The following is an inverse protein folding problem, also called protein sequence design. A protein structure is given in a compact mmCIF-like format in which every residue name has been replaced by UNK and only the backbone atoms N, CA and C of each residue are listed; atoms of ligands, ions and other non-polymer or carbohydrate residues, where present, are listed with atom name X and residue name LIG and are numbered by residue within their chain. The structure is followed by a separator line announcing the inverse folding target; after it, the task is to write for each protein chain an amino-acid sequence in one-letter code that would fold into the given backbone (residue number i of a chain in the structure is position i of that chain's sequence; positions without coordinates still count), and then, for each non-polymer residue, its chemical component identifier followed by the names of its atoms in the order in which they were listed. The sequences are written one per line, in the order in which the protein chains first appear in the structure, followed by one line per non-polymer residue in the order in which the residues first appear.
data_IF_035528825095
#
_entry.id   IF_035528825095
#
_cell.length_a   1.000
_cell.length_b   1.000
_cell.length_c   1.000
_cell.angle_alpha   90.00
_cell.angle_beta   90.00
_cell.angle_gamma   90.00
#
_symmetry.space_group_name_H-M   'P 1'
#
loop_
_entity.id
_entity.type
_entity.pdbx_description
1 polymer ?
#
# COMPACT_ATOMS: atom_id res chain seq x y z
N UNK A 1 40.45 -83.93 -39.45
CA UNK A 1 38.94 -83.67 -38.93
C UNK A 1 39.55 -82.18 -38.29
N UNK A 2 39.73 -80.83 -38.33
CA UNK A 2 40.19 -80.09 -36.87
C UNK A 2 39.05 -79.63 -36.66
N UNK A 3 39.01 -79.20 -35.31
CA UNK A 3 38.16 -78.28 -34.48
C UNK A 3 37.02 -78.45 -33.53
N UNK A 4 37.87 -79.79 -32.31
CA UNK A 4 37.26 -79.77 -31.10
C UNK A 4 37.33 -79.11 -29.85
N UNK A 5 37.83 -77.90 -30.12
CA UNK A 5 38.37 -76.72 -29.09
C UNK A 5 37.54 -76.03 -28.38
N UNK A 6 36.54 -75.58 -29.22
CA UNK A 6 35.61 -74.57 -28.95
C UNK A 6 34.64 -74.78 -27.25
N UNK A 7 34.66 -75.72 -27.19
CA UNK A 7 33.55 -76.02 -25.98
C UNK A 7 34.15 -76.10 -24.85
N UNK A 8 35.54 -75.34 -24.05
CA UNK A 8 35.93 -75.37 -23.05
C UNK A 8 35.97 -74.49 -22.04
N UNK A 9 35.81 -73.08 -22.91
CA UNK A 9 36.15 -71.41 -22.68
C UNK A 9 35.11 -70.70 -22.46
N UNK A 10 33.84 -71.61 -22.29
CA UNK A 10 33.07 -71.09 -22.46
C UNK A 10 32.07 -71.23 -20.69
N UNK A 11 32.67 -72.44 -19.83
CA UNK A 11 32.90 -72.74 -18.68
C UNK A 11 32.85 -71.78 -17.63
N UNK A 12 34.11 -71.38 -17.51
CA UNK A 12 35.27 -70.45 -16.39
C UNK A 12 34.62 -69.06 -16.89
N UNK A 13 34.38 -68.55 -18.05
CA UNK A 13 33.61 -67.50 -17.94
C UNK A 13 32.46 -66.82 -16.84
N UNK A 14 32.06 -67.95 -16.46
CA UNK A 14 30.24 -67.25 -16.09
C UNK A 14 30.71 -67.20 -14.46
N UNK A 15 31.98 -68.11 -14.23
CA UNK A 15 32.15 -68.03 -12.76
C UNK A 15 32.77 -67.14 -11.89
N UNK A 16 33.65 -66.41 -12.54
CA UNK A 16 34.34 -64.75 -12.48
C UNK A 16 33.31 -63.24 -12.60
N UNK A 17 31.96 -63.71 -13.46
CA UNK A 17 31.32 -62.65 -13.96
C UNK A 17 30.30 -62.48 -12.68
N UNK A 18 30.06 -63.64 -11.53
CA UNK A 18 28.96 -63.97 -10.77
C UNK A 18 29.83 -63.34 -9.39
N UNK A 19 31.43 -63.87 -9.23
CA UNK A 19 32.20 -62.75 -8.13
C UNK A 19 32.63 -61.67 -8.13
N UNK A 20 32.20 -60.97 -10.09
CA UNK A 20 32.57 -59.66 -10.02
C UNK A 20 31.34 -58.98 -9.30
N UNK A 21 30.20 -59.81 -9.80
CA UNK A 21 28.84 -58.91 -9.65
C UNK A 21 28.78 -59.26 -7.40
N UNK A 22 29.30 -60.33 -7.03
CA UNK A 22 29.17 -60.21 -5.63
C UNK A 22 29.97 -59.07 -5.03
N UNK A 23 31.38 -59.02 -5.62
CA UNK A 23 32.15 -57.72 -5.18
C UNK A 23 31.48 -56.48 -5.48
N UNK A 24 30.85 -56.09 -6.39
CA UNK A 24 30.25 -54.94 -6.93
C UNK A 24 29.08 -54.39 -5.79
N UNK A 25 28.61 -55.48 -5.26
CA UNK A 25 27.07 -55.51 -3.94
C UNK A 25 27.86 -55.44 -3.08
N UNK A 26 28.93 -55.64 -2.61
CA UNK A 26 29.48 -55.48 -1.51
C UNK A 26 30.09 -54.20 -1.21
N UNK A 27 30.96 -53.86 -2.35
CA UNK A 27 31.40 -52.31 -2.44
C UNK A 27 29.83 -51.28 -2.62
N UNK A 28 28.66 -51.53 -2.87
CA UNK A 28 27.82 -50.70 -3.09
C UNK A 28 26.86 -50.59 -2.17
N UNK A 29 27.43 -51.70 -0.99
CA UNK A 29 26.79 -51.69 0.21
C UNK A 29 27.18 -51.02 1.00
N UNK A 30 28.72 -51.14 1.37
CA UNK A 30 29.71 -50.29 2.23
C UNK A 30 29.98 -49.06 1.75
N UNK A 31 29.17 -48.47 0.37
CA UNK A 31 29.30 -46.96 0.02
C UNK A 31 28.18 -46.02 0.51
N UNK A 32 27.44 -46.27 1.54
CA UNK A 32 26.87 -45.58 1.84
C UNK A 32 27.19 -44.44 3.11
N UNK A 33 28.55 -43.88 2.74
CA UNK A 33 28.94 -43.02 3.85
C UNK A 33 27.34 -42.12 4.07
N UNK A 34 27.15 -42.07 5.23
CA UNK A 34 26.07 -40.91 5.59
C UNK A 34 26.42 -39.09 4.94
N UNK A 35 25.70 -39.13 3.55
CA UNK A 35 25.89 -37.97 3.45
C UNK A 35 25.10 -36.69 4.49
N UNK A 36 26.17 -35.94 4.90
CA UNK A 36 26.09 -34.56 5.50
C UNK A 36 24.64 -34.15 5.44
N UNK A 37 24.16 -34.67 4.31
CA UNK A 37 22.70 -33.41 3.71
C UNK A 37 21.50 -34.28 4.24
N UNK A 38 21.25 -35.52 5.01
CA UNK A 38 20.52 -35.99 5.84
C UNK A 38 19.93 -35.98 6.94
N UNK A 39 20.60 -34.68 8.01
CA UNK A 39 20.79 -35.11 9.30
C UNK A 39 20.23 -33.32 9.61
N UNK A 40 19.64 -32.35 8.86
CA UNK A 40 19.37 -31.15 8.73
C UNK A 40 17.65 -31.54 9.03
N UNK A 41 17.38 -32.04 10.16
CA UNK A 41 15.70 -31.96 10.75
C UNK A 41 15.37 -30.06 10.50
N UNK A 42 15.07 -29.54 9.28
CA UNK A 42 14.60 -28.18 9.67
C UNK A 42 13.48 -28.02 10.62
N UNK A 43 13.63 -28.04 12.13
CA UNK A 43 12.84 -27.49 12.34
C UNK A 43 12.27 -26.52 12.58
N UNK A 44 10.66 -26.56 11.35
CA UNK A 44 10.00 -25.41 11.55
C UNK A 44 9.19 -24.73 12.63
N UNK A 45 10.48 -24.01 13.32
CA UNK A 45 9.78 -22.97 14.18
C UNK A 45 8.51 -21.95 13.67
N UNK A 46 7.88 -22.48 14.00
CA UNK A 46 6.17 -21.61 14.00
C UNK A 46 6.64 -20.74 15.02
N UNK A 47 6.96 -19.75 14.08
CA UNK A 47 7.19 -18.12 14.67
C UNK A 47 5.42 -18.34 15.11
N UNK A 48 5.08 -18.41 16.14
CA UNK A 48 4.45 -18.03 16.67
C UNK A 48 3.92 -16.16 16.79
N UNK A 49 2.99 -15.45 15.88
CA UNK A 49 2.93 -14.61 15.88
C UNK A 49 2.48 -13.67 17.15
N UNK A 50 3.94 -12.85 17.50
CA UNK A 50 3.20 -12.27 18.77
C UNK A 50 1.94 -11.90 19.06
N UNK A 51 1.10 -11.72 19.78
CA UNK A 51 -0.15 -11.81 20.11
C UNK A 51 -0.18 -9.92 20.42
N UNK A 52 -0.52 -9.35 19.41
CA UNK A 52 -0.22 -8.01 19.62
C UNK A 52 -1.40 -7.35 20.57
N UNK A 53 -0.44 -6.99 21.82
CA UNK A 53 -0.68 -6.37 23.47
C UNK A 53 -2.14 -5.81 22.86
N UNK A 54 -3.48 -5.76 23.64
CA UNK A 54 -4.44 -4.85 24.00
C UNK A 54 -4.38 -3.60 23.35
N UNK A 55 -3.16 -3.21 24.47
CA UNK A 55 -2.72 -2.01 24.38
C UNK A 55 -2.01 -1.32 22.91
N UNK A 56 -1.68 -1.88 22.37
CA UNK A 56 -1.35 -1.24 20.96
C UNK A 56 -2.15 -1.65 20.52
N UNK A 57 -3.42 -2.45 20.14
CA UNK A 57 -4.32 -2.46 18.92
C UNK A 57 -5.32 -1.34 19.58
N UNK A 58 -5.48 -0.84 21.02
CA UNK A 58 -6.58 0.31 21.26
C UNK A 58 -5.35 1.85 20.51
N UNK A 59 -4.01 1.26 20.47
CA UNK A 59 -3.37 2.55 20.32
C UNK A 59 -3.46 2.90 18.35
N UNK A 60 -3.33 1.70 17.92
CA UNK A 60 -3.80 1.73 16.91
C UNK A 60 -5.01 1.95 16.47
N UNK A 61 -6.11 1.61 17.26
CA UNK A 61 -7.68 2.07 16.67
C UNK A 61 -7.70 3.48 17.00
N UNK A 62 -7.19 4.25 18.15
CA UNK A 62 -6.99 5.45 18.62
C UNK A 62 -6.21 6.74 17.25
N UNK A 63 -5.75 5.66 16.88
CA UNK A 63 -4.66 6.61 15.45
C UNK A 63 -5.38 6.64 14.50
N UNK A 64 -5.80 5.21 14.10
CA UNK A 64 -6.95 5.03 13.12
C UNK A 64 -8.06 6.10 12.99
N UNK A 65 -8.45 5.80 13.96
CA UNK A 65 -9.95 6.82 14.27
C UNK A 65 -9.64 8.41 13.81
N UNK A 66 -8.91 9.14 14.21
CA UNK A 66 -8.29 9.70 14.14
C UNK A 66 -7.84 10.42 12.98
N UNK A 67 -7.39 9.90 12.13
CA UNK A 67 -7.11 9.31 10.54
C UNK A 67 -8.13 9.18 9.72
N UNK A 68 -9.39 8.62 10.23
CA UNK A 68 -10.23 8.48 9.54
C UNK A 68 -11.56 9.50 9.72
N UNK A 69 -11.26 10.37 10.66
CA UNK A 69 -12.20 11.82 11.09
C UNK A 69 -11.45 12.80 9.97
N UNK A 70 -10.47 12.24 9.68
CA UNK A 70 -9.56 13.78 8.74
C UNK A 70 -9.81 13.22 7.53
N UNK A 71 -9.26 12.00 7.14
CA UNK A 71 -9.15 12.06 5.39
C UNK A 71 -10.67 11.62 4.56
N UNK A 72 -11.94 11.69 5.41
CA UNK A 72 -13.45 12.03 4.59
C UNK A 72 -13.29 13.06 3.88
N UNK A 73 -12.83 13.60 2.50
CA UNK A 73 -13.24 14.27 2.52
C UNK A 73 -14.52 15.04 2.17
N UNK A 74 -15.22 15.57 2.96
CA UNK A 74 -16.63 16.09 2.72
C UNK A 74 -16.93 16.32 1.30
N UNK A 75 -18.10 15.56 1.08
CA UNK A 75 -18.72 16.21 -0.25
C UNK A 75 -18.86 17.67 -0.53
N UNK A 76 -18.35 18.27 -1.14
CA UNK A 76 -18.64 19.37 -1.80
C UNK A 76 -19.17 20.20 -2.78
N UNK A 77 -20.19 20.61 -2.98
CA UNK A 77 -20.63 21.75 -3.75
C UNK A 77 -19.61 22.05 -5.01
N UNK A 78 -20.06 22.16 -5.98
CA UNK A 78 -19.64 22.88 -7.48
C UNK A 78 -19.32 24.31 -7.22
N UNK A 79 -20.31 25.26 -6.34
CA UNK A 79 -19.99 26.45 -5.97
C UNK A 79 -18.67 26.64 -5.04
N UNK A 80 -19.34 25.22 -3.98
CA UNK A 80 -17.82 25.77 -2.71
C UNK A 80 -16.91 25.50 -3.21
N UNK A 81 -16.96 24.45 -3.98
CA UNK A 81 -15.34 23.70 -5.00
C UNK A 81 -14.99 25.48 -5.26
N UNK A 82 -15.71 25.74 -6.36
CA UNK A 82 -14.81 27.00 -7.26
C UNK A 82 -14.63 28.10 -6.20
N UNK A 83 -15.22 28.42 -4.95
CA UNK A 83 -14.88 29.23 -3.92
C UNK A 83 -13.46 28.96 -3.29
N UNK A 84 -13.21 27.75 -3.03
CA UNK A 84 -11.75 27.09 -2.37
C UNK A 84 -10.90 27.55 -3.22
N UNK A 85 -10.94 27.01 -4.74
CA UNK A 85 -10.20 27.53 -5.60
C UNK A 85 -10.03 28.65 -5.80
N UNK A 86 -11.06 29.53 -5.34
CA UNK A 86 -10.53 31.44 -5.68
C UNK A 86 -9.53 31.65 -5.14
N UNK A 87 -9.26 30.43 -3.65
CA UNK A 87 -8.30 30.82 -3.33
C UNK A 87 -6.74 31.26 -3.69
N UNK A 88 -6.06 32.48 -4.27
CA UNK A 88 -4.98 32.31 -4.69
C UNK A 88 -3.70 32.57 -3.60
N UNK A 89 -4.49 32.75 -2.30
CA UNK A 89 -3.44 33.24 -1.20
C UNK A 89 -3.99 32.45 0.02
N UNK A 90 -3.25 32.52 1.37
CA UNK A 90 -3.73 32.18 2.63
C UNK A 90 -4.70 33.13 3.19
N UNK A 91 -5.37 33.81 2.61
CA UNK A 91 -5.98 34.91 3.11
C UNK A 91 -6.60 35.95 1.85
N UNK A 92 -7.79 36.11 1.73
CA UNK A 92 -8.80 36.92 1.27
C UNK A 92 -9.91 37.68 1.59
N UNK A 93 -9.69 38.82 1.45
CA UNK A 93 -11.35 39.60 1.33
C UNK A 93 -13.00 39.01 0.55
N UNK A 94 -13.74 38.96 1.69
CA UNK A 94 -15.15 39.17 0.78
C UNK A 94 -15.27 39.58 -0.44
N UNK A 95 -14.71 40.51 -0.72
CA UNK A 95 -14.94 41.44 -1.97
C UNK A 95 -13.99 40.36 -2.76
N UNK A 96 -12.77 40.15 -2.69
CA UNK A 96 -11.75 39.35 -3.55
C UNK A 96 -12.27 38.03 -3.94
N UNK A 97 -12.92 37.28 -3.13
CA UNK A 97 -13.65 36.35 -3.30
C UNK A 97 -14.47 36.41 -4.38
N UNK A 98 -15.41 37.35 -3.83
CA UNK A 98 -16.32 37.91 -5.04
C UNK A 98 -16.14 37.71 -6.41
N UNK A 99 -14.93 38.84 -6.57
CA UNK A 99 -14.22 39.13 -7.89
C UNK A 99 -14.15 37.88 -8.51
N UNK A 100 -12.85 36.78 -7.87
CA UNK A 100 -12.39 35.41 -8.09
C UNK A 100 -13.20 34.62 -8.44
N UNK A 101 -14.36 34.54 -7.82
CA UNK A 101 -14.80 33.30 -8.12
C UNK A 101 -16.23 33.68 -9.20
N UNK A 102 -16.33 35.12 -9.50
CA UNK A 102 -17.39 35.84 -10.86
C UNK A 102 -16.77 35.30 -12.31
N UNK A 103 -15.35 36.14 -11.85
CA UNK A 103 -14.33 36.16 -13.26
C UNK A 103 -14.81 34.71 -13.95
N UNK A 104 -14.97 33.36 -13.02
CA UNK A 104 -15.09 32.12 -14.05
C UNK A 104 -16.16 32.04 -14.28
N UNK A 105 -17.43 33.14 -14.10
CA UNK A 105 -19.31 32.20 -14.24
C UNK A 105 -19.36 33.08 -15.33
N UNK A 106 -18.56 34.32 -15.50
CA UNK A 106 -19.37 35.60 -16.74
C UNK A 106 -19.33 34.85 -17.91
N UNK A 107 -17.98 34.08 -17.98
CA UNK A 107 -17.61 33.89 -19.81
C UNK A 107 -19.15 32.17 -19.67
N UNK A 108 -19.54 31.62 -19.03
CA UNK A 108 -19.77 30.64 -18.98
C UNK A 108 -21.53 30.74 -18.88
N UNK A 109 -21.76 32.01 -18.66
CA UNK A 109 -23.28 32.57 -19.27
C UNK A 109 -23.82 32.06 -17.25
N UNK A 110 -23.39 32.19 -16.72
CA UNK A 110 -23.91 31.78 -15.58
C UNK A 110 -24.00 33.27 -14.07
N UNK A 111 -24.99 33.11 -13.73
CA UNK A 111 -25.35 34.50 -12.48
C UNK A 111 -24.10 34.76 -11.99
N UNK A 112 -23.75 35.83 -11.84
CA UNK A 112 -22.61 36.33 -10.44
C UNK A 112 -23.41 35.71 -9.18
N UNK A 113 -22.23 35.76 -7.94
CA UNK A 113 -22.86 35.03 -6.59
C UNK A 113 -23.26 36.21 -6.31
N UNK A 114 -24.71 36.65 -5.18
CA UNK A 114 -24.91 37.53 -5.07
C UNK A 114 -24.18 37.57 -3.47
N UNK A 115 -24.25 38.82 -3.01
CA UNK A 115 -23.23 39.26 -1.27
C UNK A 115 -24.16 38.03 -0.35
N UNK A 116 -25.31 37.76 -0.36
CA UNK A 116 -25.66 36.98 0.86
C UNK A 116 -25.23 35.45 0.64
N UNK A 117 -25.30 35.36 -1.00
CA UNK A 117 -25.31 33.66 -1.19
C UNK A 117 -23.66 33.47 -0.92
N UNK A 118 -22.94 34.38 -1.29
CA UNK A 118 -21.58 33.93 -1.20
C UNK A 118 -20.95 33.61 0.23
N UNK A 119 -21.94 34.53 1.36
CA UNK A 119 -21.66 35.04 2.72
C UNK A 119 -21.97 33.26 3.15
N UNK A 120 -23.80 32.54 2.62
CA UNK A 120 -23.74 31.01 2.78
C UNK A 120 -23.24 30.12 2.53
N UNK A 121 -22.34 30.80 1.10
CA UNK A 121 -22.00 29.12 0.64
C UNK A 121 -20.03 29.66 2.03
N UNK A 122 -19.36 30.61 2.12
CA UNK A 122 -18.46 30.61 2.65
C UNK A 122 -18.47 30.35 4.54
N UNK A 123 -20.05 30.63 5.14
CA UNK A 123 -20.23 29.87 6.31
C UNK A 123 -20.25 28.54 6.50
N UNK A 124 -20.76 27.85 5.19
CA UNK A 124 -20.53 26.89 5.09
C UNK A 124 -19.40 25.81 5.10
N UNK A 125 -18.18 26.38 4.52
CA UNK A 125 -16.94 26.05 4.26
C UNK A 125 -16.47 26.38 5.40
N UNK A 126 -16.56 27.75 6.18
CA UNK A 126 -15.97 27.36 7.97
C UNK A 126 -16.76 26.36 8.78
N UNK A 127 -17.86 26.38 8.56
CA UNK A 127 -18.92 25.10 9.46
C UNK A 127 -17.93 23.39 9.45
N UNK A 128 -17.27 22.98 7.79
CA UNK A 128 -16.61 22.14 7.82
C UNK A 128 -15.25 21.97 7.78
N UNK A 129 -14.59 23.40 8.36
CA UNK A 129 -13.68 23.40 8.62
C UNK A 129 -12.48 23.78 7.59
N UNK A 130 -13.16 24.18 6.56
CA UNK A 130 -11.81 24.47 5.17
C UNK A 130 -11.56 25.60 5.39
N UNK A 131 -12.03 26.50 5.74
CA UNK A 131 -12.11 28.02 6.38
C UNK A 131 -12.02 28.93 7.67
N UNK A 132 -11.23 29.85 7.94
CA UNK A 132 -11.00 30.38 9.03
C UNK A 132 -11.63 31.98 8.77
N UNK A 133 -12.24 32.70 9.87
CA UNK A 133 -12.76 33.93 9.41
C UNK A 133 -11.72 35.04 11.06
N UNK A 134 -11.33 35.55 10.72
CA UNK A 134 -10.71 36.77 11.07
C UNK A 134 -11.10 37.94 10.85
N UNK A 135 -11.50 38.70 11.79
CA UNK A 135 -12.16 40.48 11.87
C UNK A 135 -11.30 41.54 11.84
N UNK A 136 -10.61 41.68 10.94
CA UNK A 136 -9.24 43.18 11.19
C UNK A 136 -10.10 44.61 10.89
N UNK A 137 -9.91 45.58 11.69
CA UNK A 137 -10.74 46.74 11.27
C UNK A 137 -11.90 47.02 10.73
N UNK A 138 -12.57 46.24 11.25
CA UNK A 138 -14.28 45.95 11.05
C UNK A 138 -14.49 44.87 9.49
N UNK A 139 -13.74 44.39 8.91
CA UNK A 139 -13.86 43.70 7.75
C UNK A 139 -13.33 42.34 7.66
N UNK A 140 -14.51 41.51 7.32
CA UNK A 140 -14.17 39.79 7.49
C UNK A 140 -12.90 39.04 6.23
N UNK A 141 -11.82 38.50 7.06
CA UNK A 141 -10.79 38.46 6.35
C UNK A 141 -11.31 36.78 6.22
N UNK A 142 -11.07 35.83 5.30
CA UNK A 142 -11.05 33.97 5.02
C UNK A 142 -10.05 34.00 5.22
N UNK A 143 -9.72 32.78 5.93
CA UNK A 143 -8.44 32.13 6.16
C UNK A 143 -8.61 30.63 5.28
N UNK A 144 -7.84 30.36 4.03
CA UNK A 144 -7.61 28.94 4.01
C UNK A 144 -6.31 28.04 4.95
N UNK A 145 -7.21 27.07 5.45
CA UNK A 145 -7.12 25.97 6.58
C UNK A 145 -5.78 24.85 5.82
N UNK A 146 -5.61 24.46 6.33
CA UNK A 146 -4.57 23.24 5.49
C UNK A 146 -5.24 21.73 4.80
N UNK A 147 -6.70 22.20 5.47
CA UNK A 147 -7.85 20.95 4.91
C UNK A 147 -8.41 21.07 3.67
N UNK A 148 -8.20 23.09 3.41
CA UNK A 148 -8.69 23.77 2.52
C UNK A 148 -7.48 23.54 1.41
N UNK A 149 -6.11 23.76 1.78
CA UNK A 149 -5.56 23.78 1.12
C UNK A 149 -5.15 22.17 0.15
N UNK A 150 -5.21 21.38 1.32
CA UNK A 150 -5.08 20.01 0.75
C UNK A 150 -6.04 19.36 -0.32
N UNK A 151 -7.14 19.85 -0.28
CA UNK A 151 -8.74 19.70 -1.27
C UNK A 151 -8.11 20.15 -2.75
N UNK A 152 -7.97 21.72 -2.30
CA UNK A 152 -7.29 21.96 -3.67
C UNK A 152 -5.82 21.60 -4.46
N UNK A 153 -4.97 21.05 -3.89
CA UNK A 153 -4.11 20.44 -4.61
C UNK A 153 -4.23 19.52 -5.40
#
# INVERSE_FOLDING_TARGET
MENEEEDKNKKEELGDKEKIRYYLEQMAQSKKSPVAKDLVELKHVEVKKQEISPEAQDLANTLKDQLLEHDQFERLSNDELTILESFNNKRMFLSRIAIVANQSRIPLGIEPFKKAELKKILDTLIFKGYLEVEQIEGNDIYILTERGKYRIQ
#
